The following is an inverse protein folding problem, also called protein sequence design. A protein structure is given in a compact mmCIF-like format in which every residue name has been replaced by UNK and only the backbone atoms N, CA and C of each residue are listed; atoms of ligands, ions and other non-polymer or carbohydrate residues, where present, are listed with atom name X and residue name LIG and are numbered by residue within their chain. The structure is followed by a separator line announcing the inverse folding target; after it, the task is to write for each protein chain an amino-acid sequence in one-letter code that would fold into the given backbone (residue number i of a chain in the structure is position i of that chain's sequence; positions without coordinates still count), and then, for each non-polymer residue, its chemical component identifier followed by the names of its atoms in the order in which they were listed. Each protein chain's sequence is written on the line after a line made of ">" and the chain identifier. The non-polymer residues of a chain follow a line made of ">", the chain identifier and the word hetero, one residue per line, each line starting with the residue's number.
data_IF_548780446658
#
_entry.id   IF_548780446658
#
_cell.length_a   1.000
_cell.length_b   1.000
_cell.length_c   1.000
_cell.angle_alpha   90.00
_cell.angle_beta   90.00
_cell.angle_gamma   90.00
#
_symmetry.space_group_name_H-M   'P 1'
#
loop_
_entity.id
_entity.type
_entity.pdbx_description
1 polymer ?
#
# COMPACT_ATOMS: atom_id res chain seq x y z
N UNK A 1 -19.40 8.49 17.23
CA UNK A 1 -21.27 8.68 17.36
C UNK A 1 -21.89 8.43 18.69
N UNK A 2 -21.27 7.96 19.56
CA UNK A 2 -21.89 8.00 21.22
C UNK A 2 -21.89 9.42 21.87
N UNK A 3 -21.63 10.47 20.86
CA UNK A 3 -21.07 11.87 21.70
C UNK A 3 -22.15 13.13 20.82
N UNK A 4 -23.12 12.71 19.86
CA UNK A 4 -23.70 14.00 19.43
C UNK A 4 -22.72 14.42 18.31
N UNK A 5 -21.64 14.17 17.74
CA UNK A 5 -20.81 14.70 17.06
C UNK A 5 -21.15 14.15 15.60
N UNK A 6 -20.91 14.58 14.83
CA UNK A 6 -20.59 14.33 13.13
C UNK A 6 -19.06 13.61 12.76
N UNK A 7 -19.33 12.67 12.38
CA UNK A 7 -17.73 12.07 12.12
C UNK A 7 -17.06 12.90 11.05
N UNK A 8 -15.57 12.81 11.32
CA UNK A 8 -14.37 13.63 10.64
C UNK A 8 -15.07 13.33 8.79
N UNK A 9 -15.00 14.19 8.02
CA UNK A 9 -15.59 13.95 6.68
C UNK A 9 -14.27 13.84 5.67
N UNK A 10 -13.12 13.49 6.32
CA UNK A 10 -11.70 13.21 5.55
C UNK A 10 -10.74 12.73 6.88
N UNK A 11 -10.33 11.70 6.40
CA UNK A 11 -9.03 10.96 7.45
C UNK A 11 -7.93 10.72 6.63
N UNK A 12 -6.73 11.18 7.27
CA UNK A 12 -5.05 11.98 6.29
C UNK A 12 -4.80 11.21 6.97
N UNK A 13 -4.18 9.70 6.46
CA UNK A 13 -3.20 8.94 7.18
C UNK A 13 -2.04 8.76 6.28
N UNK A 14 -0.65 8.62 7.18
CA UNK A 14 0.39 8.65 6.45
C UNK A 14 0.97 7.56 7.51
N UNK A 15 1.66 6.74 7.10
CA UNK A 15 2.97 5.74 7.47
C UNK A 15 3.96 6.25 8.71
N UNK A 16 4.63 5.21 8.52
CA UNK A 16 5.40 5.53 9.85
C UNK A 16 7.00 5.90 9.58
N UNK A 17 7.68 7.01 10.01
CA UNK A 17 8.57 8.01 9.39
C UNK A 17 10.21 6.65 9.65
N UNK A 18 11.10 6.85 8.52
CA UNK A 18 11.91 7.13 8.76
C UNK A 18 13.41 7.52 8.87
N UNK A 19 14.37 7.27 9.16
CA UNK A 19 15.58 7.83 8.98
C UNK A 19 16.61 7.08 8.83
N UNK A 20 16.85 7.45 7.24
CA UNK A 20 17.66 7.08 6.22
C UNK A 20 17.60 5.41 5.93
N UNK A 21 16.12 5.41 5.74
CA UNK A 21 15.28 4.16 5.37
C UNK A 21 15.32 3.12 5.97
N UNK A 22 15.77 3.63 7.47
CA UNK A 22 14.96 2.13 8.46
C UNK A 22 14.22 3.35 9.52
N UNK A 23 13.25 1.93 9.50
CA UNK A 23 11.84 2.67 10.83
C UNK A 23 12.40 3.05 11.73
N UNK A 24 11.88 4.31 12.29
CA UNK A 24 12.53 4.68 13.79
C UNK A 24 12.44 3.82 14.79
N UNK A 25 13.37 3.39 15.69
CA UNK A 25 13.24 2.19 17.09
C UNK A 25 14.36 2.64 18.09
N UNK A 26 13.90 2.54 18.99
CA UNK A 26 14.81 2.53 19.91
C UNK A 26 15.75 1.89 20.47
N UNK A 27 15.72 0.73 20.05
CA UNK A 27 16.49 -0.23 19.89
C UNK A 27 17.60 0.31 18.65
N UNK A 28 17.23 0.43 17.52
CA UNK A 28 18.37 0.81 16.64
C UNK A 28 18.97 2.46 17.18
N UNK A 29 18.25 3.20 17.98
CA UNK A 29 19.18 4.40 18.22
C UNK A 29 18.86 5.36 17.14
N UNK A 30 17.58 5.41 16.07
CA UNK A 30 17.55 6.08 15.35
C UNK A 30 16.51 6.53 15.45
N UNK A 31 15.95 7.08 16.61
CA UNK A 31 14.76 8.12 17.00
C UNK A 31 15.26 9.30 17.33
N UNK A 32 14.51 9.55 16.52
CA UNK A 32 15.10 11.61 16.11
C UNK A 32 13.81 12.02 17.27
N UNK A 33 14.14 13.10 18.34
CA UNK A 33 13.36 13.76 19.14
C UNK A 33 13.11 15.43 18.09
N UNK A 34 12.10 15.77 17.68
CA UNK A 34 11.92 16.94 16.50
C UNK A 34 12.23 18.14 17.57
N UNK A 35 11.82 18.12 19.32
CA UNK A 35 12.59 19.16 19.61
C UNK A 35 13.67 19.41 20.25
N UNK A 36 14.76 18.35 19.12
CA UNK A 36 16.75 18.08 19.16
C UNK A 36 17.09 18.27 17.87
N UNK A 37 16.35 18.68 17.48
CA UNK A 37 17.08 18.54 15.86
C UNK A 37 17.58 20.08 15.58
N UNK A 38 17.10 20.92 16.33
CA UNK A 38 17.91 22.81 15.90
C UNK A 38 17.16 23.21 14.72
N UNK A 39 16.82 22.32 14.02
CA UNK A 39 15.88 22.67 12.91
C UNK A 39 15.16 24.33 13.50
N UNK A 40 14.46 24.99 12.41
CA UNK A 40 13.43 25.54 12.44
C UNK A 40 12.04 25.28 12.67
N UNK A 41 10.95 25.35 13.27
CA UNK A 41 9.62 24.32 12.80
C UNK A 41 8.94 24.60 11.65
N UNK A 42 9.26 25.58 10.91
CA UNK A 42 8.66 26.14 9.22
C UNK A 42 9.83 24.73 8.60
N UNK A 43 10.94 24.68 8.44
CA UNK A 43 11.91 23.62 8.13
C UNK A 43 11.34 22.18 8.13
N UNK A 44 10.77 22.11 9.97
CA UNK A 44 10.44 20.60 9.99
C UNK A 44 9.00 20.23 9.47
N UNK A 45 7.94 21.00 9.56
CA UNK A 45 6.86 21.25 8.63
C UNK A 45 6.89 21.14 7.67
N UNK A 46 8.13 21.47 6.28
CA UNK A 46 8.05 21.42 5.40
C UNK A 46 8.59 20.20 4.79
N UNK A 47 9.69 19.38 5.17
CA UNK A 47 10.04 18.09 5.28
C UNK A 47 9.10 16.90 5.65
N UNK A 48 8.28 17.20 7.02
CA UNK A 48 6.99 16.57 7.00
C UNK A 48 6.06 16.39 6.10
N UNK A 49 5.38 17.50 5.56
CA UNK A 49 4.95 17.30 4.45
C UNK A 49 5.08 17.32 3.12
N UNK A 50 6.76 16.71 2.83
CA UNK A 50 7.51 16.16 1.89
C UNK A 50 7.07 15.12 1.77
N UNK A 51 7.87 14.26 2.88
CA UNK A 51 8.03 12.61 3.30
C UNK A 51 6.88 11.92 3.44
N UNK A 52 5.67 12.46 4.06
CA UNK A 52 4.57 12.00 4.57
C UNK A 52 3.92 11.55 3.03
N UNK A 53 4.31 10.70 2.02
CA UNK A 53 3.44 10.48 0.94
C UNK A 53 3.49 8.90 0.75
N UNK A 54 2.21 8.23 0.32
CA UNK A 54 2.70 7.23 -0.41
C UNK A 54 3.92 6.77 -1.36
N UNK A 55 4.37 7.31 -2.02
CA UNK A 55 5.67 7.10 -2.37
C UNK A 55 6.79 6.70 -2.18
N UNK A 56 6.82 7.15 -0.86
CA UNK A 56 7.91 7.10 0.57
C UNK A 56 8.37 5.60 0.55
N UNK A 57 6.56 4.78 0.82
CA UNK A 57 7.11 3.48 1.39
C UNK A 57 7.83 2.89 -0.09
N UNK A 58 7.13 3.13 -1.16
CA UNK A 58 7.84 2.09 -2.35
C UNK A 58 9.68 2.38 -2.41
N UNK A 59 10.37 3.52 -2.04
CA UNK A 59 11.94 4.14 -1.88
C UNK A 59 12.23 2.91 -0.46
N UNK A 60 11.68 2.84 0.45
CA UNK A 60 11.82 2.07 1.73
C UNK A 60 12.08 0.94 1.28
N UNK A 61 11.22 0.28 0.24
CA UNK A 61 11.01 -0.93 -0.12
C UNK A 61 12.18 -1.39 -0.97
N UNK A 62 12.48 -0.70 -2.25
CA UNK A 62 13.50 -0.43 -2.46
C UNK A 62 15.04 -0.55 -1.60
N UNK A 63 15.29 0.24 -0.80
CA UNK A 63 16.40 0.26 -0.30
C UNK A 63 16.08 -0.95 1.08
N UNK A 64 14.95 -1.80 1.56
CA UNK A 64 15.46 -3.33 1.30
C UNK A 64 15.80 -4.30 0.80
N UNK A 65 15.58 -4.48 -0.73
CA UNK A 65 16.16 -4.66 -1.87
C UNK A 65 17.03 -4.58 -1.95
N UNK A 66 18.31 -3.46 -1.90
CA UNK A 66 19.28 -3.05 -2.29
C UNK A 66 20.23 -3.65 -1.33
N UNK A 67 19.52 -3.97 0.36
CA UNK A 67 20.38 -4.32 1.50
C UNK A 67 19.68 -5.93 1.57
N UNK A 68 19.35 -6.79 0.83
CA UNK A 68 19.26 -8.10 0.62
C UNK A 68 18.26 -8.59 1.84
N UNK A 69 17.78 -7.64 2.75
CA UNK A 69 16.49 -7.93 3.41
C UNK A 69 15.24 -8.04 3.37
N UNK A 70 14.89 -8.97 2.27
CA UNK A 70 13.54 -9.14 1.38
C UNK A 70 12.45 -9.39 2.38
N UNK A 71 12.47 -10.45 3.59
CA UNK A 71 11.49 -10.42 4.22
C UNK A 71 10.77 -8.96 4.87
N UNK A 72 11.49 -7.80 5.10
CA UNK A 72 11.33 -6.52 5.34
C UNK A 72 10.18 -5.66 4.42
N UNK A 73 10.67 -6.07 3.27
CA UNK A 73 10.02 -5.62 1.66
C UNK A 73 8.98 -6.10 2.04
N UNK A 74 8.52 -7.83 2.44
CA UNK A 74 7.64 -8.66 2.12
C UNK A 74 6.48 -7.83 3.35
N UNK A 75 7.05 -7.84 4.73
CA UNK A 75 6.09 -7.49 5.46
C UNK A 75 5.25 -5.75 5.71
N UNK A 76 5.94 -4.90 4.78
CA UNK A 76 5.85 -3.47 4.96
C UNK A 76 4.90 -3.64 3.83
N UNK A 77 4.92 -4.55 2.38
CA UNK A 77 3.48 -4.49 1.64
C UNK A 77 2.26 -5.05 2.32
N UNK A 78 2.42 -6.23 3.16
CA UNK A 78 1.31 -7.31 3.52
C UNK A 78 0.77 -6.35 4.74
N UNK A 79 1.94 -5.13 5.10
CA UNK A 79 0.95 -4.09 6.57
C UNK A 79 -0.08 -3.00 5.57
N UNK A 80 1.08 -2.62 4.56
CA UNK A 80 -0.29 -1.55 3.48
C UNK A 80 -1.08 -2.19 3.04
N UNK A 81 -1.28 -3.53 2.61
CA UNK A 81 -2.46 -4.34 2.64
C UNK A 81 -3.45 -4.60 3.65
N UNK A 82 -2.85 -4.92 4.78
CA UNK A 82 -3.87 -4.54 5.45
C UNK A 82 -4.36 -3.40 5.91
N UNK A 83 -3.77 -1.86 5.82
CA UNK A 83 -4.82 -1.37 6.12
C UNK A 83 -5.51 -0.30 4.72
N UNK A 84 -5.15 -1.09 3.51
CA UNK A 84 -6.20 -0.91 1.82
C UNK A 84 -7.13 -1.72 2.68
N UNK A 85 -7.39 -3.06 3.19
CA UNK A 85 -8.27 -3.94 3.64
C UNK A 85 -9.18 -3.11 4.48
N UNK A 86 -8.93 -2.63 5.71
CA UNK A 86 -9.05 -1.90 6.81
C UNK A 86 -9.86 -0.89 5.84
N UNK A 87 -9.15 -0.08 5.34
CA UNK A 87 -9.89 1.06 4.42
C UNK A 87 -11.05 0.76 3.69
N UNK A 88 -11.17 -0.80 2.90
CA UNK A 88 -12.62 -0.82 1.94
C UNK A 88 -13.30 -1.39 2.94
N UNK A 89 -13.11 -2.43 4.18
CA UNK A 89 -14.15 -2.55 4.57
C UNK A 89 -14.94 -1.76 5.60
N UNK A 90 -14.13 -0.53 5.78
CA UNK A 90 -14.69 0.20 6.80
C UNK A 90 -15.50 1.37 5.73
N UNK A 91 -15.17 1.95 4.73
CA UNK A 91 -16.09 2.62 3.67
C UNK A 91 -17.27 1.78 2.87
N UNK A 92 -17.31 0.68 3.13
CA UNK A 92 -18.18 -0.68 2.85
C UNK A 92 -19.05 0.27 0.91
N UNK A 93 -18.07 0.19 0.14
CA UNK A 93 -18.21 0.40 -1.31
C UNK A 93 -19.85 -0.28 -1.45
N UNK A 94 -20.11 -1.51 -1.27
CA UNK A 94 -21.30 -1.96 -1.29
C UNK A 94 -22.62 -1.32 -0.73
N UNK A 95 -22.54 -0.82 0.42
CA UNK A 95 -23.51 0.16 0.79
C UNK A 95 -23.73 1.87 0.07
N UNK A 96 -22.44 2.51 -0.49
CA UNK A 96 -21.81 3.80 -1.11
C UNK A 96 -23.22 2.98 -2.60
N UNK A 97 -22.99 2.19 -3.46
CA UNK A 97 -23.41 1.39 -4.37
C UNK A 97 -25.12 1.57 -4.32
N UNK A 98 -25.42 0.72 -3.47
CA UNK A 98 -26.87 1.06 -3.08
C UNK A 98 -27.13 2.83 -2.72
N UNK A 99 -26.61 3.72 -1.70
CA UNK A 99 -27.30 5.25 -1.93
C UNK A 99 -26.68 6.11 -2.95
N UNK A 100 -26.38 5.04 -3.91
CA UNK A 100 -26.55 5.97 -5.17
C UNK A 100 -25.30 7.02 -5.28
N UNK A 101 -24.30 7.22 -4.18
CA UNK A 101 -23.06 7.76 -3.95
C UNK A 101 -22.14 7.42 -5.19
N UNK A 102 -22.25 8.21 -6.16
CA UNK A 102 -20.99 7.71 -7.28
C UNK A 102 -19.57 8.32 -6.98
N UNK A 103 -19.83 9.20 -6.69
CA UNK A 103 -18.49 9.97 -6.37
C UNK A 103 -17.25 9.65 -5.37
N UNK A 104 -18.46 9.06 -4.19
CA UNK A 104 -17.77 8.48 -3.14
C UNK A 104 -17.36 7.14 -3.27
N UNK A 105 -17.94 6.11 -4.16
CA UNK A 105 -17.68 4.40 -4.34
C UNK A 105 -16.63 4.78 -5.24
N UNK A 106 -16.24 5.68 -6.37
CA UNK A 106 -15.18 5.84 -7.25
C UNK A 106 -14.27 5.89 -6.57
N UNK A 107 -14.16 7.09 -5.42
CA UNK A 107 -12.72 7.27 -5.08
C UNK A 107 -12.41 5.68 -3.99
N UNK A 108 -13.23 5.72 -3.27
CA UNK A 108 -12.80 4.37 -2.60
C UNK A 108 -11.99 3.47 -3.37
N UNK A 109 -12.66 2.86 -4.56
CA UNK A 109 -12.13 1.92 -5.58
C UNK A 109 -11.11 2.27 -6.18
N UNK A 110 -10.78 3.82 -6.53
CA UNK A 110 -9.48 4.29 -7.04
C UNK A 110 -8.54 4.08 -6.26
N UNK A 111 -8.66 4.70 -5.11
CA UNK A 111 -7.86 4.51 -3.64
C UNK A 111 -7.12 3.21 -3.69
N UNK A 112 -8.10 2.14 -3.65
CA UNK A 112 -7.69 0.56 -3.24
C UNK A 112 -6.93 0.20 -4.26
N UNK A 113 -7.37 0.66 -5.75
CA UNK A 113 -6.97 -0.23 -6.84
C UNK A 113 -5.52 -0.10 -7.11
N UNK A 114 -5.47 1.33 -6.71
CA UNK A 114 -3.35 2.29 -6.72
C UNK A 114 -2.76 1.61 -5.86
N UNK A 115 -3.30 1.57 -4.59
CA UNK A 115 -2.67 0.47 -3.69
C UNK A 115 -2.46 -0.89 -4.06
N UNK A 116 -3.23 -1.54 -4.49
CA UNK A 116 -3.04 -2.52 -5.03
C UNK A 116 -1.95 -2.89 -6.53
N UNK A 117 -1.78 -1.95 -7.12
CA UNK A 117 -0.83 -1.49 -8.26
C UNK A 117 0.07 -1.06 -7.22
N UNK A 118 0.18 -0.12 -6.74
CA UNK A 118 2.18 0.18 -5.90
C UNK A 118 2.81 -1.66 -5.44
N UNK A 119 1.61 -1.64 -4.33
CA UNK A 119 2.30 -2.93 -3.80
C UNK A 119 2.63 -4.19 -4.66
N UNK A 120 1.41 -4.71 -6.08
CA UNK A 120 1.65 -5.60 -6.96
C UNK A 120 3.32 -5.41 -7.74
N UNK A 121 3.63 -4.06 -7.83
CA UNK A 121 5.09 -3.61 -8.82
C UNK A 121 6.04 -3.89 -8.01
N UNK A 122 5.77 -3.61 -6.34
CA UNK A 122 6.81 -3.92 -5.43
C UNK A 122 7.19 -5.64 -5.16
N UNK A 123 5.91 -6.46 -5.11
CA UNK A 123 6.17 -7.63 -4.92
C UNK A 123 6.53 -8.68 -6.30
N UNK A 124 6.38 -7.51 -7.48
CA UNK A 124 7.13 -8.83 -8.11
C UNK A 124 8.59 -9.72 -8.65
N UNK A 125 9.65 -9.03 -7.43
CA UNK A 125 10.70 -9.32 -7.23
C UNK A 125 10.25 -11.55 -6.30
N UNK A 126 9.46 -11.42 -5.63
CA UNK A 126 9.12 -12.13 -4.73
C UNK A 126 7.89 -12.78 -5.63
N UNK A 127 7.17 -12.82 -6.04
CA UNK A 127 5.91 -13.05 -6.48
C UNK A 127 5.82 -12.88 -7.85
N UNK A 128 6.37 -13.11 -9.10
CA UNK A 128 6.22 -12.51 -10.10
C UNK A 128 4.89 -13.17 -11.00
N UNK A 129 4.89 -14.32 -11.14
CA UNK A 129 3.18 -14.63 -11.63
C UNK A 129 2.51 -13.82 -11.26
N UNK A 130 1.78 -13.99 -9.86
CA UNK A 130 1.12 -13.23 -8.99
C UNK A 130 0.57 -11.62 -9.60
N UNK A 131 1.81 -11.41 -9.14
CA UNK A 131 2.04 -9.78 -9.18
C UNK A 131 2.11 -9.38 -11.06
N UNK A 132 2.52 -9.99 -11.71
CA UNK A 132 2.13 -10.06 -13.15
C UNK A 132 1.11 -10.14 -13.37
N UNK A 133 0.23 -11.23 -12.85
CA UNK A 133 -1.22 -11.33 -13.12
C UNK A 133 -2.65 -10.36 -12.58
N UNK A 134 -2.06 -10.12 -11.25
CA UNK A 134 -2.54 -8.82 -10.51
C UNK A 134 -2.17 -7.32 -11.77
N UNK A 135 -1.56 -6.86 -12.04
CA UNK A 135 -1.11 -6.25 -13.21
C UNK A 135 -1.49 -6.07 -14.30
N UNK A 136 -1.87 -7.30 -15.16
CA UNK A 136 -2.52 -7.36 -16.38
C UNK A 136 -3.81 -7.43 -16.45
N UNK A 137 -4.74 -7.32 -15.39
CA UNK A 137 -6.11 -7.47 -14.65
C UNK A 137 -6.29 -5.80 -14.56
N UNK A 138 -5.38 -4.98 -13.59
CA UNK A 138 -5.76 -3.65 -13.92
C UNK A 138 -5.24 -2.86 -15.24
N UNK A 139 -4.74 -3.43 -15.93
CA UNK A 139 -4.22 -2.79 -17.80
C UNK A 139 -3.17 -1.85 -17.87
N UNK A 140 -2.10 -2.39 -16.46
CA UNK A 140 -0.62 -1.28 -16.43
C UNK A 140 -0.07 -2.35 -17.37
N UNK A 141 0.60 -1.43 -18.89
CA UNK A 141 1.87 -1.97 -19.57
C UNK A 141 2.68 -2.46 -18.80
N UNK A 142 3.35 -3.39 -19.51
CA UNK A 142 5.06 -3.69 -18.94
C UNK A 142 5.80 -2.91 -18.55
N UNK A 143 6.24 -1.89 -19.54
CA UNK A 143 6.97 -0.71 -19.32
C UNK A 143 7.13 0.22 -18.17
N UNK A 144 5.19 0.11 -17.97
CA UNK A 144 4.84 1.17 -16.88
C UNK A 144 4.78 0.42 -15.43
N UNK A 145 6.03 -0.88 -15.70
CA UNK A 145 5.99 -1.75 -14.17
C UNK A 145 7.10 -1.59 -12.87
N UNK A 146 7.48 -0.97 -13.45
CA UNK A 146 9.12 -0.46 -13.02
C UNK A 146 8.89 0.44 -11.60
N UNK A 147 10.19 0.47 -10.66
CA UNK A 147 9.60 1.37 -9.31
C UNK A 147 9.73 2.96 -9.86
N UNK A 148 9.92 3.21 -10.44
CA UNK A 148 9.67 4.99 -10.94
C UNK A 148 8.08 5.33 -10.83
N UNK A 149 7.17 4.24 -11.48
CA UNK A 149 5.99 4.06 -11.49
C UNK A 149 5.30 4.06 -10.29
N UNK A 150 6.10 3.62 -9.10
CA UNK A 150 5.42 3.66 -7.99
C UNK A 150 5.61 5.07 -7.26
N UNK A 151 5.95 5.88 -7.54
CA UNK A 151 6.43 7.55 -7.23
C UNK A 151 5.13 8.36 -7.96
N UNK A 152 4.57 7.96 -9.38
CA UNK A 152 4.17 8.62 -10.06
C UNK A 152 2.67 8.33 -9.96
N UNK A 153 1.98 9.12 -8.97
CA UNK A 153 0.35 8.16 -8.63
C UNK A 153 -0.23 8.52 -10.43
N UNK A 154 -1.29 7.33 -10.62
CA UNK A 154 -1.79 6.74 -11.87
C UNK A 154 -3.04 8.32 -12.18
N UNK A 155 -2.90 9.33 -11.33
CA UNK A 155 -4.02 10.65 -11.76
C UNK A 155 -2.84 11.86 -12.10
N UNK A 156 -1.63 11.78 -11.84
CA UNK A 156 -0.66 12.64 -12.24
C UNK A 156 -0.39 12.59 -13.84
N UNK A 157 -0.36 13.54 -14.09
CA UNK A 157 0.47 14.23 -15.43
C UNK A 157 1.68 12.85 -15.95
N UNK A 158 1.35 11.97 -16.66
CA UNK A 158 1.98 10.68 -16.86
C UNK A 158 2.13 9.43 -16.72
N UNK A 159 1.15 9.18 -15.59
CA UNK A 159 0.33 8.60 -14.64
C UNK A 159 -0.23 7.32 -15.62
N UNK A 160 -0.44 5.76 -15.15
CA UNK A 160 -0.98 4.88 -16.11
C UNK A 160 -2.89 5.07 -15.21
N UNK A 161 -3.56 5.21 -16.79
CA UNK A 161 -5.43 4.72 -16.24
C UNK A 161 -5.17 3.72 -15.72
N UNK A 162 -6.01 3.44 -14.41
CA UNK A 162 -6.22 2.20 -14.23
C UNK A 162 -7.61 1.68 -14.90
N UNK A 163 -7.91 0.24 -15.60
CA UNK A 163 -8.86 0.21 -16.29
C UNK A 163 -9.20 -1.35 -15.93
N UNK A 164 -9.56 -1.52 -15.05
CA UNK A 164 -10.23 -2.83 -14.25
C UNK A 164 -10.46 -3.82 -16.08
N UNK A 165 -9.74 -5.24 -16.10
CA UNK A 165 -10.55 -6.02 -16.78
C UNK A 165 -11.90 -6.77 -16.57
N UNK A 166 -13.00 -6.86 -17.92
CA UNK A 166 -14.15 -7.58 -16.98
C UNK A 166 -13.92 -8.85 -17.18
N UNK A 167 -14.55 -9.65 -16.40
CA UNK A 167 -14.83 -10.57 -16.25
C UNK A 167 -14.26 -11.68 -14.72
N UNK A 168 -14.83 -12.71 -14.37
CA UNK A 168 -14.50 -13.72 -12.84
C UNK A 168 -12.78 -14.10 -12.76
N UNK A 169 -12.05 -13.30 -12.25
CA UNK A 169 -10.81 -13.69 -11.95
C UNK A 169 -10.17 -13.96 -10.43
N UNK A 170 -9.57 -15.05 -10.72
CA UNK A 170 -9.19 -15.98 -9.32
C UNK A 170 -7.29 -16.03 -8.99
N UNK A 171 -7.33 -14.94 -8.23
CA UNK A 171 -5.62 -14.50 -8.56
C UNK A 171 -5.10 -15.79 -7.82
N UNK A 172 -5.41 -15.75 -6.54
CA UNK A 172 -4.91 -17.41 -5.67
C UNK A 172 -5.84 -17.98 -5.31
N UNK A 173 -5.63 -19.62 -5.59
CA UNK A 173 -6.83 -20.71 -4.81
C UNK A 173 -6.40 -21.24 -3.12
N UNK A 174 -7.37 -20.72 -2.78
CA UNK A 174 -7.22 -21.72 -0.99
C UNK A 174 -6.05 -22.73 -1.27
N UNK A 175 -5.01 -22.92 -0.57
CA UNK A 175 -4.10 -24.10 -0.27
C UNK A 175 -4.91 -25.10 1.13
N UNK A 176 -5.20 -26.24 0.33
CA UNK A 176 -6.19 -27.31 1.34
C UNK A 176 -4.99 -27.79 1.67
N UNK A 177 -4.62 -27.88 3.12
CA UNK A 177 -4.03 -29.12 3.59
C UNK A 177 -4.74 -30.65 3.70
N UNK A 178 -4.44 -31.51 2.57
CA UNK A 178 -5.14 -32.61 3.03
C UNK A 178 -5.14 -33.32 4.35
N UNK A 179 -5.74 -33.63 5.05
CA UNK A 179 -6.16 -34.00 6.61
C UNK A 179 -5.73 -35.86 6.45
N UNK A 180 -5.79 -36.12 5.26
CA UNK A 180 -4.90 -37.62 4.42
C UNK A 180 -3.93 -37.97 4.65
N UNK A 181 -2.61 -37.05 4.82
CA UNK A 181 -1.45 -37.42 5.14
C UNK A 181 -0.77 -38.00 5.66
N UNK A 182 -1.59 -37.68 6.95
CA UNK A 182 -0.66 -38.25 8.51
C UNK A 182 -0.37 -39.89 8.77
N UNK A 183 -1.08 -40.40 7.60
CA UNK A 183 -1.10 -41.75 8.69
C UNK A 183 -0.03 -42.73 7.43
N UNK A 184 1.19 -41.93 7.56
CA UNK A 184 2.62 -43.14 6.57
C UNK A 184 2.54 -44.14 7.68
N UNK A 185 2.72 -44.69 8.18
CA UNK A 185 3.10 -46.30 8.85
C UNK A 185 4.73 -46.11 9.36
N UNK A 186 4.61 -45.81 10.82
CA UNK A 186 6.11 -46.59 11.64
C UNK A 186 5.71 -47.39 12.64
#
# INVERSE_FOLDING_TARGET
>A
MAAGYHPPRRLLCHAHWTVDGIKMSKSLGNVVNPRQVGAPPSALRYLLLREATMSSDAKLCHGYYSNYQFYKAADAVIHVLHLANLFFETQKPWELKKKNAQQELDTVLYITTETLRICAIILQPLIPDLATQLLDKLQVPQDCRSWQHCETPSWADGGVQLKLQPGKFVLFQRIYIDKKAKKINA
#
